data_IF_253548432066
#
_entry.id   IF_253548432066
#
_cell.length_a   1.000
_cell.length_b   1.000
_cell.length_c   1.000
_cell.angle_alpha   90.00
_cell.angle_beta   90.00
_cell.angle_gamma   90.00
#
_symmetry.space_group_name_H-M   'P 1'
#
loop_
_entity.id
_entity.type
_entity.pdbx_description
1 polymer ?
#
# COMPACT_ATOMS: atom_id res chain seq x y z
N UNK A 1 -58.52 -32.28 -66.85
CA UNK A 1 -58.27 -33.23 -65.49
C UNK A 1 -56.53 -32.65 -64.74
N UNK A 2 -56.44 -31.15 -64.02
CA UNK A 2 -55.35 -30.57 -63.42
C UNK A 2 -55.71 -31.20 -61.94
N UNK A 3 -54.36 -31.71 -61.68
CA UNK A 3 -53.87 -31.69 -60.09
C UNK A 3 -53.11 -30.74 -59.81
N UNK A 4 -53.69 -30.15 -58.73
CA UNK A 4 -52.32 -28.72 -57.96
C UNK A 4 -51.95 -29.96 -57.09
N UNK A 5 -50.96 -30.07 -56.85
CA UNK A 5 -49.85 -30.21 -55.60
C UNK A 5 -49.92 -29.09 -55.31
N UNK A 6 -50.20 -28.72 -53.49
CA UNK A 6 -50.01 -27.76 -53.00
C UNK A 6 -48.42 -28.38 -51.80
N UNK A 7 -47.48 -27.78 -52.06
CA UNK A 7 -46.51 -28.08 -51.33
C UNK A 7 -46.60 -27.51 -50.18
N UNK A 8 -46.41 -27.94 -48.82
CA UNK A 8 -46.25 -27.76 -47.46
C UNK A 8 -44.95 -27.31 -47.05
N UNK A 9 -44.49 -26.21 -47.06
CA UNK A 9 -42.77 -25.94 -46.73
C UNK A 9 -42.84 -25.67 -45.11
N UNK A 10 -42.46 -26.48 -44.26
CA UNK A 10 -41.79 -26.42 -43.19
C UNK A 10 -40.88 -25.79 -42.53
N UNK A 11 -41.65 -24.72 -42.11
CA UNK A 11 -40.25 -23.65 -41.92
C UNK A 11 -39.68 -24.35 -40.51
N UNK A 12 -38.88 -24.57 -39.95
CA UNK A 12 -37.97 -25.26 -39.16
C UNK A 12 -37.43 -24.13 -38.44
N UNK A 13 -38.03 -23.23 -37.33
CA UNK A 13 -37.16 -22.63 -36.60
C UNK A 13 -36.16 -23.05 -35.44
N UNK A 14 -35.15 -23.00 -35.47
CA UNK A 14 -34.35 -23.09 -34.75
C UNK A 14 -34.20 -22.58 -33.82
N UNK A 15 -34.72 -22.67 -32.89
CA UNK A 15 -34.28 -21.80 -31.08
C UNK A 15 -32.72 -22.08 -30.89
N UNK A 16 -32.11 -21.07 -31.04
CA UNK A 16 -30.73 -20.84 -30.64
C UNK A 16 -31.22 -20.50 -29.08
N UNK A 17 -31.14 -21.72 -28.94
CA UNK A 17 -31.23 -21.92 -26.69
C UNK A 17 -29.45 -20.92 -26.60
N UNK A 18 -29.20 -19.80 -26.18
CA UNK A 18 -28.28 -18.96 -25.52
C UNK A 18 -27.79 -19.64 -24.16
N UNK A 19 -27.03 -20.70 -24.31
CA UNK A 19 -26.23 -21.11 -23.69
C UNK A 19 -25.87 -20.23 -22.32
N UNK A 20 -26.55 -19.32 -21.33
CA UNK A 20 -26.11 -18.37 -20.06
C UNK A 20 -24.97 -18.75 -19.56
N UNK A 21 -23.78 -18.53 -20.21
CA UNK A 21 -22.72 -18.86 -19.30
C UNK A 21 -23.07 -18.53 -17.83
N UNK A 22 -22.91 -19.93 -17.00
CA UNK A 22 -22.65 -19.93 -15.62
C UNK A 22 -21.64 -19.01 -15.43
N UNK A 23 -22.10 -17.86 -14.84
CA UNK A 23 -21.11 -16.41 -13.82
C UNK A 23 -20.41 -17.40 -12.87
N UNK A 24 -19.29 -18.00 -13.43
CA UNK A 24 -18.37 -18.67 -12.37
C UNK A 24 -17.96 -17.88 -11.38
N UNK A 25 -18.08 -18.71 -10.30
CA UNK A 25 -17.99 -18.07 -8.67
C UNK A 25 -16.80 -16.69 -8.58
N UNK A 26 -16.62 -15.89 -7.78
CA UNK A 26 -15.64 -14.57 -8.18
C UNK A 26 -14.39 -15.65 -7.64
N UNK A 27 -13.24 -15.23 -8.06
CA UNK A 27 -11.87 -15.73 -7.91
C UNK A 27 -11.81 -15.23 -6.64
N UNK A 28 -11.19 -16.30 -5.83
CA UNK A 28 -10.71 -16.05 -4.29
C UNK A 28 -9.02 -15.02 -4.33
N UNK A 29 -8.84 -14.10 -3.95
CA UNK A 29 -7.91 -13.04 -3.93
C UNK A 29 -7.42 -13.07 -2.32
N UNK A 30 -6.36 -13.48 -1.83
CA UNK A 30 -5.85 -12.62 -0.68
C UNK A 30 -4.81 -11.64 -0.33
N UNK A 31 -4.75 -11.09 0.07
CA UNK A 31 -3.92 -9.67 -0.11
C UNK A 31 -3.41 -9.78 1.16
N UNK A 32 -2.04 -9.04 1.47
CA UNK A 32 -1.63 -8.70 2.60
C UNK A 32 -2.05 -8.10 3.76
N UNK A 33 -2.39 -6.83 2.99
CA UNK A 33 -3.14 -6.16 3.69
C UNK A 33 -4.04 -5.47 3.18
N UNK A 34 -4.75 -4.54 3.97
CA UNK A 34 -6.14 -3.69 3.85
C UNK A 34 -6.23 -2.91 2.57
N UNK A 35 -4.98 -2.20 2.39
CA UNK A 35 -4.54 -1.65 1.04
C UNK A 35 -4.43 -2.29 -0.33
N UNK A 36 -3.92 -2.96 0.41
CA UNK A 36 -3.42 -3.79 -1.27
C UNK A 36 -5.58 -4.55 -1.54
N UNK A 37 -5.43 -4.70 -0.66
CA UNK A 37 -6.96 -5.38 -0.45
C UNK A 37 -8.35 -4.60 -1.16
N UNK A 38 -8.21 -3.49 -1.20
CA UNK A 38 -8.94 -2.23 -1.33
C UNK A 38 -8.94 -2.26 -2.64
N UNK A 39 -6.92 -1.81 -3.12
CA UNK A 39 -6.75 -1.68 -4.59
C UNK A 39 -7.14 -3.20 -5.94
N UNK A 40 -6.80 -4.38 -5.26
CA UNK A 40 -7.62 -5.44 -5.35
C UNK A 40 -9.13 -5.42 -6.01
N UNK A 41 -9.61 -4.62 -5.02
CA UNK A 41 -11.37 -5.13 -5.59
C UNK A 41 -11.76 -3.68 -6.18
N UNK A 42 -11.02 -2.60 -6.34
CA UNK A 42 -11.00 -1.56 -7.28
C UNK A 42 -11.03 -2.14 -8.82
N UNK A 43 -9.91 -2.79 -8.79
CA UNK A 43 -9.39 -3.52 -10.21
C UNK A 43 -10.14 -4.63 -10.68
N UNK A 44 -10.70 -5.58 -9.70
CA UNK A 44 -11.55 -6.95 -9.94
C UNK A 44 -13.06 -6.72 -9.53
N UNK A 45 -13.28 -5.87 -9.43
CA UNK A 45 -14.63 -5.04 -9.28
C UNK A 45 -15.72 -6.76 -8.41
N UNK A 46 -16.79 -7.03 -9.37
CA UNK A 46 -17.88 -8.20 -8.83
C UNK A 46 -16.95 -9.44 -9.19
N UNK A 47 -15.86 -9.47 -9.81
CA UNK A 47 -15.30 -10.84 -10.58
C UNK A 47 -14.66 -11.55 -9.50
N UNK A 48 -13.69 -10.81 -8.30
CA UNK A 48 -12.88 -11.58 -7.08
C UNK A 48 -13.80 -10.88 -6.08
N UNK A 49 -13.42 -11.59 -5.28
CA UNK A 49 -13.77 -12.11 -3.44
C UNK A 49 -12.36 -11.44 -2.57
N UNK A 50 -12.07 -10.35 -2.27
CA UNK A 50 -10.50 -10.64 -1.57
C UNK A 50 -10.80 -10.08 -0.52
N UNK A 51 -9.68 -10.84 0.65
CA UNK A 51 -9.63 -11.13 1.91
C UNK A 51 -8.26 -10.53 2.19
N UNK A 52 -8.05 -9.77 3.26
CA UNK A 52 -7.08 -9.14 3.48
C UNK A 52 -6.67 -10.03 4.73
N UNK A 53 -5.39 -10.32 4.64
CA UNK A 53 -4.63 -11.14 6.06
C UNK A 53 -4.48 -10.15 6.88
N UNK A 54 -3.73 -9.47 6.88
CA UNK A 54 -3.51 -8.31 8.17
C UNK A 54 -4.95 -7.58 8.57
N UNK A 55 -5.71 -7.84 9.66
CA UNK A 55 -6.75 -7.05 9.75
C UNK A 55 -6.23 -5.54 10.36
N UNK A 56 -7.78 -4.87 9.95
CA UNK A 56 -7.77 -3.22 10.18
C UNK A 56 -7.33 -3.08 11.67
N UNK A 57 -6.93 -1.97 11.70
CA UNK A 57 -5.85 -1.44 13.15
C UNK A 57 -5.10 -2.03 13.44
N UNK A 58 -4.32 -3.15 12.82
CA UNK A 58 -3.41 -4.26 13.12
C UNK A 58 -1.73 -3.44 12.57
N UNK A 59 -0.76 -3.60 13.38
CA UNK A 59 0.39 -3.43 12.44
C UNK A 59 0.83 -4.78 11.94
N UNK A 60 1.29 -4.56 10.59
CA UNK A 60 1.77 -5.66 9.87
C UNK A 60 2.95 -6.10 9.90
N UNK A 61 3.87 -5.53 10.52
CA UNK A 61 4.96 -5.86 10.91
C UNK A 61 5.28 -6.60 12.18
N UNK A 62 4.35 -7.11 12.47
CA UNK A 62 3.84 -7.04 14.23
C UNK A 62 2.70 -8.74 14.15
N UNK A 63 2.54 -8.48 12.63
CA UNK A 63 1.52 -9.62 12.51
C UNK A 63 1.87 -10.90 12.36
N UNK A 64 1.41 -11.88 13.20
CA UNK A 64 1.38 -13.49 13.23
C UNK A 64 0.23 -14.35 12.65
N UNK A 65 0.59 -15.31 11.53
CA UNK A 65 -0.72 -15.78 11.21
C UNK A 65 -1.11 -16.88 11.78
N UNK A 66 -2.19 -16.81 11.58
CA UNK A 66 -2.76 -17.94 12.80
C UNK A 66 -3.20 -19.06 11.49
N UNK A 67 -3.70 -20.74 11.80
CA UNK A 67 -4.15 -21.81 11.18
C UNK A 67 -4.90 -21.54 9.78
N UNK A 68 -5.87 -20.44 10.35
CA UNK A 68 -7.03 -20.06 9.25
C UNK A 68 -6.61 -19.25 8.17
N UNK A 69 -5.29 -18.31 8.36
CA UNK A 69 -5.00 -17.93 7.45
C UNK A 69 -4.07 -18.79 6.36
N UNK A 70 -3.21 -19.97 7.24
CA UNK A 70 -2.38 -20.97 6.18
C UNK A 70 -3.50 -20.97 5.17
N UNK A 71 -4.69 -21.63 5.93
CA UNK A 71 -6.19 -22.39 5.09
C UNK A 71 -6.42 -21.17 3.74
N UNK A 72 -6.98 -20.33 4.15
CA UNK A 72 -7.14 -19.26 3.33
C UNK A 72 -6.25 -18.86 2.78
N UNK A 73 -4.90 -18.59 2.55
CA UNK A 73 -4.18 -19.07 1.48
C UNK A 73 -4.14 -19.99 0.68
N UNK A 74 -3.89 -20.85 0.80
CA UNK A 74 -3.85 -22.12 0.14
C UNK A 74 -5.05 -22.72 -0.20
N UNK A 75 -6.32 -22.17 0.20
CA UNK A 75 -7.41 -22.29 -1.04
C UNK A 75 -7.83 -20.80 -1.65
N UNK A 76 -6.92 -19.96 -2.00
CA UNK A 76 -6.51 -18.52 -2.38
C UNK A 76 -6.19 -18.98 -3.93
N UNK A 77 -6.72 -18.23 -5.01
CA UNK A 77 -6.34 -18.28 -6.11
C UNK A 77 -5.33 -17.25 -7.14
N UNK A 78 -5.14 -16.33 -5.85
CA UNK A 78 -4.11 -15.34 -6.19
C UNK A 78 -3.97 -14.73 -4.76
N UNK A 79 -2.80 -14.59 -4.61
CA UNK A 79 -2.21 -13.85 -3.23
C UNK A 79 -0.98 -12.65 -4.00
N UNK A 80 -1.83 -11.65 -2.85
CA UNK A 80 -1.19 -9.88 -3.28
C UNK A 80 -0.66 -9.46 -2.27
N UNK A 81 0.90 -9.37 -2.28
CA UNK A 81 1.49 -9.04 -1.65
C UNK A 81 2.13 -7.47 -1.50
N UNK A 82 2.74 -6.34 -0.89
CA UNK A 82 3.63 -5.49 -0.92
C UNK A 82 5.05 -6.03 -1.51
N UNK A 83 5.47 -6.70 -0.49
CA UNK A 83 6.80 -7.24 -1.20
C UNK A 83 7.92 -6.10 -0.66
N UNK A 84 9.55 -6.18 -0.81
CA UNK A 84 10.66 -5.27 -0.13
C UNK A 84 10.84 -5.46 1.33
N UNK A 85 10.43 -7.09 1.19
CA UNK A 85 10.61 -6.95 2.83
C UNK A 85 9.68 -7.02 4.19
N UNK A 86 8.81 -6.63 3.43
CA UNK A 86 7.29 -5.76 4.67
C UNK A 86 6.61 -7.00 4.84
N UNK A 87 6.52 -8.02 4.41
CA UNK A 87 5.75 -9.28 4.79
C UNK A 87 6.54 -10.85 5.37
N UNK A 88 7.10 -10.51 6.45
CA UNK A 88 8.11 -10.79 6.86
C UNK A 88 8.12 -12.94 7.48
N UNK A 89 6.67 -12.44 7.50
CA UNK A 89 5.74 -13.72 7.67
C UNK A 89 5.03 -14.32 6.00
N UNK A 90 5.19 -14.09 5.04
CA UNK A 90 4.84 -14.43 4.10
C UNK A 90 5.64 -15.85 3.65
N UNK A 91 6.88 -15.92 3.50
CA UNK A 91 7.33 -17.13 3.21
C UNK A 91 6.71 -18.24 3.85
N UNK A 92 6.77 -17.92 5.20
CA UNK A 92 6.15 -19.59 5.95
C UNK A 92 4.47 -19.48 5.25
N UNK A 93 3.94 -18.58 5.30
CA UNK A 93 2.64 -19.01 4.70
C UNK A 93 2.43 -19.60 2.96
N UNK A 94 3.23 -18.93 2.50
CA UNK A 94 3.80 -19.57 0.63
C UNK A 94 4.17 -21.35 0.83
N UNK A 95 5.19 -21.35 1.86
CA UNK A 95 5.56 -22.73 1.83
C UNK A 95 4.24 -24.08 2.30
N UNK A 96 3.42 -23.58 2.56
CA UNK A 96 1.97 -24.39 2.44
C UNK A 96 1.04 -24.11 1.24
N UNK A 97 1.46 -23.17 0.48
CA UNK A 97 0.83 -22.88 -0.93
C UNK A 97 1.57 -22.45 -1.79
N UNK A 98 2.39 -23.64 -1.97
CA UNK A 98 3.30 -23.69 -3.50
C UNK A 98 2.95 -23.14 -4.85
N UNK A 99 1.93 -23.98 -4.72
CA UNK A 99 1.11 -23.89 -5.84
C UNK A 99 -0.19 -22.51 -6.28
N UNK A 100 0.05 -21.62 -5.19
CA UNK A 100 -0.81 -20.80 -5.32
C UNK A 100 0.21 -19.48 -5.82
N UNK A 101 -0.68 -19.05 -7.06
CA UNK A 101 0.31 -17.73 -7.39
C UNK A 101 0.87 -16.36 -6.58
N UNK A 102 1.78 -16.30 -6.41
CA UNK A 102 2.22 -15.10 -5.41
C UNK A 102 2.72 -13.79 -6.34
N UNK A 103 1.98 -12.74 -6.00
CA UNK A 103 2.19 -11.12 -6.97
C UNK A 103 2.52 -10.24 -6.06
N UNK A 104 3.90 -9.79 -6.11
CA UNK A 104 4.10 -8.42 -5.31
C UNK A 104 3.87 -7.32 -6.26
N UNK A 105 2.82 -6.68 -5.29
CA UNK A 105 2.43 -4.90 -6.40
C UNK A 105 3.70 -4.11 -6.41
N UNK A 106 4.05 -4.00 -5.72
CA UNK A 106 5.60 -2.75 -5.71
C UNK A 106 6.70 -3.76 -7.17
N UNK A 107 6.29 -4.40 -7.69
CA UNK A 107 6.97 -4.61 -9.19
C UNK A 107 6.90 -3.58 -10.17
N UNK A 108 8.28 -2.59 -10.27
CA UNK A 108 8.57 -1.51 -11.33
C UNK A 108 8.29 -0.51 -10.81
N UNK A 109 7.69 -0.66 -9.23
CA UNK A 109 8.11 0.78 -8.43
C UNK A 109 9.19 1.05 -8.19
N UNK A 110 10.10 2.24 -8.03
CA UNK A 110 11.20 2.74 -8.13
C UNK A 110 11.65 2.58 -6.26
N UNK A 111 12.73 1.90 -6.10
CA UNK A 111 12.85 1.58 -4.43
C UNK A 111 13.83 2.93 -4.09
N UNK A 112 13.48 3.17 -2.47
CA UNK A 112 14.37 3.55 -1.89
C UNK A 112 14.66 3.01 -0.60
N UNK A 113 15.92 3.55 -0.18
CA UNK A 113 16.33 2.56 0.95
C UNK A 113 15.47 3.68 2.65
N UNK A 114 15.95 2.63 3.73
CA UNK A 114 15.72 3.59 4.24
C UNK A 114 16.89 4.81 5.25
N UNK A 115 16.66 5.86 5.98
CA UNK A 115 17.53 6.92 6.06
C UNK A 115 18.10 6.01 7.32
N UNK A 116 19.68 6.21 7.24
CA UNK A 116 20.62 6.13 8.98
C UNK A 116 19.96 6.91 9.95
N UNK A 117 19.06 7.79 9.83
CA UNK A 117 18.30 8.86 11.02
C UNK A 117 19.01 9.69 10.95
N UNK A 118 19.78 9.84 10.39
CA UNK A 118 20.66 11.41 9.94
C UNK A 118 20.31 12.26 9.08
N UNK A 119 20.08 13.16 9.66
CA UNK A 119 19.41 14.17 8.63
C UNK A 119 20.27 15.30 7.75
N UNK A 120 21.82 14.32 7.48
CA UNK A 120 22.72 14.47 6.77
C UNK A 120 23.27 13.80 5.66
N UNK A 121 22.35 12.64 5.56
CA UNK A 121 22.74 11.54 4.70
C UNK A 121 22.93 11.89 2.93
N UNK A 122 23.77 11.91 2.68
CA UNK A 122 23.92 12.38 1.04
C UNK A 122 23.18 11.44 0.39
N UNK A 123 23.07 10.36 0.37
CA UNK A 123 22.47 9.19 -0.19
C UNK A 123 20.93 9.02 0.06
N UNK A 124 20.29 9.64 1.16
CA UNK A 124 19.22 8.88 1.25
C UNK A 124 17.92 9.37 0.45
N UNK A 125 18.21 10.22 -0.62
CA UNK A 125 17.20 10.43 -1.70
C UNK A 125 18.17 9.88 -3.24
N UNK A 126 18.30 8.97 -3.01
CA UNK A 126 18.67 8.09 -4.32
C UNK A 126 18.10 7.21 -4.73
N UNK A 127 17.51 6.57 -5.57
CA UNK A 127 16.73 5.49 -5.44
C UNK A 127 17.79 4.22 -5.91
N UNK A 128 17.18 2.88 -5.41
CA UNK A 128 17.97 1.92 -5.17
C UNK A 128 17.77 1.11 -6.32
N UNK A 129 16.52 1.43 -7.34
CA UNK A 129 16.38 0.78 -8.29
C UNK A 129 14.80 0.71 -8.37
N UNK A 130 14.61 -0.19 -9.39
CA UNK A 130 13.39 -0.56 -9.49
C UNK A 130 13.00 -1.80 -9.34
N UNK A 131 11.83 -2.30 -8.30
CA UNK A 131 11.43 -3.82 -7.86
C UNK A 131 11.55 -4.68 -8.51
N UNK A 132 12.10 -5.56 -8.84
CA UNK A 132 11.81 -6.82 -9.76
C UNK A 132 10.69 -7.81 -8.96
N UNK A 133 9.91 -8.81 -9.87
CA UNK A 133 8.77 -9.59 -9.45
C UNK A 133 9.30 -10.67 -8.69
N UNK A 134 10.56 -10.67 -7.89
CA UNK A 134 11.10 -11.60 -6.93
C UNK A 134 10.74 -10.94 -5.27
N UNK A 135 10.45 -9.91 -5.53
CA UNK A 135 10.00 -8.52 -4.68
C UNK A 135 10.77 -8.58 -3.56
N UNK A 136 12.68 -8.41 -3.65
CA UNK A 136 13.79 -8.49 -2.99
C UNK A 136 14.31 -7.51 -3.54
N UNK A 137 14.26 -6.69 -2.71
CA UNK A 137 15.81 -5.78 -2.76
C UNK A 137 16.99 -6.12 -3.44
N UNK A 138 17.23 -6.13 -4.30
CA UNK A 138 19.24 -6.36 -4.19
C UNK A 138 19.53 -5.38 -3.68
N UNK A 139 20.14 -5.32 -2.63
CA UNK A 139 21.07 -4.71 -1.98
C UNK A 139 22.76 -4.02 -2.81
N UNK A 140 22.46 -3.15 -3.04
CA UNK A 140 23.17 -2.30 -3.91
C UNK A 140 24.51 -2.05 -3.11
N UNK A 141 25.71 -3.17 -3.12
CA UNK A 141 26.75 -3.32 -2.67
C UNK A 141 27.01 -1.43 -2.11
N UNK A 142 27.21 -1.38 -1.02
CA UNK A 142 27.53 0.08 -0.70
C UNK A 142 29.17 0.28 -1.28
N UNK A 143 29.45 1.38 -1.47
CA UNK A 143 30.77 1.35 -2.03
C UNK A 143 31.85 1.67 -0.85
N UNK A 144 31.12 2.16 0.13
CA UNK A 144 31.17 2.32 1.68
C UNK A 144 30.69 1.16 2.72
N UNK A 145 31.41 1.16 3.83
CA UNK A 145 30.78 0.29 4.96
C UNK A 145 29.42 0.45 5.82
N UNK A 146 28.83 1.08 5.21
CA UNK A 146 27.37 1.70 5.78
C UNK A 146 26.56 0.39 4.65
N UNK A 147 26.13 -0.39 4.93
CA UNK A 147 25.36 -1.49 4.32
C UNK A 147 23.88 -0.52 4.45
N UNK A 148 23.25 -0.12 3.34
CA UNK A 148 21.90 0.17 3.24
C UNK A 148 20.97 -1.12 2.92
N UNK A 149 20.53 -2.07 4.00
CA UNK A 149 20.35 -3.57 4.20
C UNK A 149 19.35 -3.45 3.46
N UNK A 150 18.02 -2.71 3.48
CA UNK A 150 16.64 -3.16 2.77
C UNK A 150 16.31 -2.05 2.46
N UNK A 151 14.90 -1.71 0.87
CA UNK A 151 14.45 -0.70 0.82
C UNK A 151 13.04 -0.34 1.66
N UNK A 152 12.89 0.85 1.45
CA UNK A 152 11.54 1.18 2.30
C UNK A 152 10.51 0.41 1.82
N UNK A 153 9.41 -0.41 1.74
CA UNK A 153 8.33 -0.59 1.41
C UNK A 153 6.93 -0.07 1.49
N UNK A 154 6.81 1.55 1.70
CA UNK A 154 5.87 2.28 1.87
C UNK A 154 4.90 3.30 1.30
N UNK A 155 5.78 2.72 0.03
CA UNK A 155 5.32 3.07 -1.19
C UNK A 155 3.82 3.41 -1.99
N UNK A 156 2.93 3.01 -0.75
CA UNK A 156 1.47 3.39 -1.05
C UNK A 156 1.24 4.73 -0.32
N UNK A 157 2.15 5.16 0.60
CA UNK A 157 2.13 6.81 0.92
C UNK A 157 2.04 8.01 -0.36
N UNK A 158 2.58 7.18 -2.08
CA UNK A 158 2.76 7.82 -2.90
C UNK A 158 1.96 6.93 -3.46
N UNK A 159 0.11 8.46 -3.77
CA UNK A 159 -0.92 7.42 -5.33
C UNK A 159 -0.29 6.84 -6.12
N UNK A 160 1.00 7.68 -6.61
CA UNK A 160 1.24 7.58 -7.95
C UNK A 160 2.23 5.69 -8.27
N UNK A 161 2.33 5.55 -7.07
CA UNK A 161 2.95 4.04 -7.03
C UNK A 161 1.78 3.04 -7.18
N UNK A 162 0.60 3.69 -6.21
CA UNK A 162 -0.79 2.97 -6.52
C UNK A 162 -1.22 2.52 -7.64
N UNK A 163 -0.88 3.79 -8.80
CA UNK A 163 -1.00 3.11 -10.22
C UNK A 163 -0.36 2.39 -11.08
N UNK A 164 0.88 2.17 -10.22
CA UNK A 164 1.84 0.83 -11.06
C UNK A 164 1.53 -0.05 -10.54
N UNK A 165 0.53 -0.17 -9.26
CA UNK A 165 0.03 -1.70 -8.49
C UNK A 165 -1.58 -1.72 -9.19
N UNK A 166 -2.13 -0.68 -9.81
CA UNK A 166 -3.58 -0.97 -10.62
C UNK A 166 -3.06 -1.98 -11.55
N UNK A 167 -1.57 -2.06 -12.42
CA UNK A 167 -1.12 -2.12 -13.86
C UNK A 167 -0.81 -4.01 -13.46
N UNK A 168 0.07 -4.04 -12.37
CA UNK A 168 0.69 -5.29 -11.55
C UNK A 168 -0.96 -6.22 -11.39
N UNK A 169 -1.72 -5.47 -10.81
CA UNK A 169 -3.26 -6.42 -10.15
C UNK A 169 -3.62 -7.04 -11.16
N UNK A 170 -3.69 -5.58 -12.26
CA UNK A 170 -4.83 -6.44 -13.78
C UNK A 170 -3.98 -7.51 -14.36
N UNK A 171 -2.84 -7.14 -14.58
CA UNK A 171 -1.77 -8.32 -15.33
C UNK A 171 -1.79 -9.66 -14.47
N UNK A 172 -1.99 -9.42 -13.12
CA UNK A 172 -2.38 -10.55 -12.28
C UNK A 172 -3.48 -11.56 -12.27
N UNK A 173 -3.88 -10.83 -12.07
CA UNK A 173 -6.02 -11.22 -12.31
C UNK A 173 -6.02 -11.48 -13.71
N UNK A 174 -5.80 -11.16 -14.95
CA UNK A 174 -5.51 -11.44 -16.41
C UNK A 174 -5.23 -12.68 -16.15
N UNK A 175 -3.91 -12.97 -15.57
CA UNK A 175 -3.28 -14.19 -15.74
C UNK A 175 -3.66 -15.53 -15.54
N UNK A 176 -4.92 -15.60 -14.51
CA UNK A 176 -5.82 -16.64 -12.94
C UNK A 176 -7.00 -16.31 -14.07
N UNK A 177 -7.77 -15.47 -14.89
CA UNK A 177 -8.82 -15.60 -15.40
C UNK A 177 -8.66 -14.86 -16.96
N UNK A 178 -8.10 -15.21 -17.70
CA UNK A 178 -8.21 -14.89 -19.31
C UNK A 178 -9.20 -14.26 -19.65
N UNK A 179 -10.63 -14.57 -19.25
CA UNK A 179 -11.80 -14.71 -19.62
C UNK A 179 -12.44 -12.84 -19.41
N UNK A 180 -11.95 -12.59 -18.70
CA UNK A 180 -11.88 -10.91 -17.93
C UNK A 180 -10.64 -10.10 -17.78
N UNK A 181 -10.20 -10.14 -19.17
CA UNK A 181 -8.79 -9.25 -19.13
C UNK A 181 -9.18 -8.10 -19.36
N UNK A 182 -9.65 -7.86 -20.30
CA UNK A 182 -10.31 -6.09 -20.75
C UNK A 182 -11.10 -5.48 -19.74
N UNK A 183 -11.87 -6.36 -18.62
CA UNK A 183 -12.59 -5.45 -17.71
C UNK A 183 -11.93 -5.73 -16.87
N UNK A 184 -10.17 -6.25 -15.87
CA UNK A 184 -9.32 -5.40 -15.64
C UNK A 184 -8.73 -4.29 -15.86
N UNK A 185 -8.29 -4.92 -17.05
CA UNK A 185 -7.62 -3.20 -17.58
C UNK A 185 -8.57 -2.44 -18.09
N UNK A 186 -9.78 -2.12 -18.24
CA UNK A 186 -10.70 -1.34 -18.26
C UNK A 186 -10.72 -0.81 -16.52
N UNK A 187 -10.76 -1.48 -15.65
CA UNK A 187 -11.02 -1.15 -14.40
C UNK A 187 -9.55 -0.38 -13.87
N UNK A 188 -8.55 -0.92 -14.10
CA UNK A 188 -6.95 -0.26 -13.72
C UNK A 188 -6.98 0.99 -14.08
N UNK A 189 -7.00 1.12 -15.56
CA UNK A 189 -7.06 2.30 -16.00
C UNK A 189 -8.58 3.42 -15.35
N UNK A 190 -9.40 2.78 -15.31
CA UNK A 190 -10.02 3.82 -14.52
C UNK A 190 -9.76 4.18 -13.50
N UNK A 191 -9.38 3.30 -12.70
CA UNK A 191 -9.18 3.61 -11.38
C UNK A 191 -7.48 4.06 -11.44
N UNK A 192 -6.48 4.25 -12.25
CA UNK A 192 -5.24 5.09 -11.97
C UNK A 192 -5.76 6.76 -12.23
N UNK A 193 -6.95 6.78 -13.24
CA UNK A 193 -7.24 8.18 -13.29
C UNK A 193 -7.94 8.84 -11.87
N UNK A 194 -8.48 8.12 -11.57
CA UNK A 194 -9.10 8.43 -9.55
C UNK A 194 -7.49 8.86 -8.99
N UNK A 195 -7.10 8.00 -8.40
CA UNK A 195 -5.63 8.01 -8.42
C UNK A 195 -4.72 9.70 -8.71
N UNK A 196 -5.08 9.85 -10.07
CA UNK A 196 -4.32 11.30 -10.23
C UNK A 196 -5.30 11.95 -9.52
N UNK A 197 -6.17 12.06 -9.48
CA UNK A 197 -6.92 13.57 -8.93
C UNK A 197 -7.20 13.44 -7.74
N UNK A 198 -6.53 12.29 -6.62
CA UNK A 198 -6.44 12.13 -5.55
C UNK A 198 -5.06 12.77 -5.43
N UNK A 199 -3.95 12.48 -6.14
CA UNK A 199 -2.65 13.02 -6.01
C UNK A 199 -2.83 14.54 -6.50
N UNK A 200 -3.44 15.22 -7.51
CA UNK A 200 -3.84 16.33 -7.30
C UNK A 200 -4.53 16.91 -5.98
N UNK A 201 -5.53 16.47 -5.74
CA UNK A 201 -6.14 16.85 -4.62
C UNK A 201 -5.54 17.11 -3.19
N UNK A 202 -4.66 15.76 -3.01
CA UNK A 202 -3.82 16.14 -2.15
C UNK A 202 -2.59 17.34 -2.20
N UNK A 203 -1.82 17.58 -3.05
CA UNK A 203 -1.58 18.80 -3.58
C UNK A 203 -1.93 19.75 -3.25
N UNK A 204 -3.04 20.48 -3.51
CA UNK A 204 -4.01 21.31 -2.97
C UNK A 204 -3.89 21.41 -1.66
N UNK A 205 -4.69 20.15 -0.98
CA UNK A 205 -4.67 20.20 0.26
C UNK A 205 -3.27 20.72 1.12
N UNK A 206 -2.09 20.24 0.82
CA UNK A 206 -1.16 20.55 1.09
C UNK A 206 -0.18 21.62 0.74
N UNK A 207 -0.41 22.52 0.13
CA UNK A 207 -0.62 23.79 -0.47
C UNK A 207 -0.24 24.89 0.68
N UNK A 208 -0.92 24.27 1.63
CA UNK A 208 -1.39 25.67 2.75
C UNK A 208 -0.52 25.28 3.67
N UNK A 209 0.82 24.22 3.66
CA UNK A 209 1.86 23.91 4.62
C UNK A 209 3.02 25.30 3.96
N UNK A 210 3.49 26.17 4.82
CA UNK A 210 4.08 26.67 4.64
C UNK A 210 6.09 25.62 4.37
N UNK A 211 6.44 26.28 3.23
CA UNK A 211 7.20 24.94 2.90
C UNK A 211 8.59 24.98 3.79
N UNK A 212 8.99 26.50 4.64
CA UNK A 212 9.56 26.27 6.18
C UNK A 212 9.49 25.38 7.43
N UNK A 213 8.06 24.72 6.97
CA UNK A 213 6.86 23.65 8.14
C UNK A 213 6.62 22.58 7.62
N UNK A 214 7.39 22.11 5.97
CA UNK A 214 6.97 20.78 5.53
C UNK A 214 8.23 19.69 5.90
N UNK A 215 7.94 19.69 7.54
CA UNK A 215 9.02 19.02 8.14
C UNK A 215 8.25 18.03 8.78
N UNK A 216 8.41 16.86 8.30
CA UNK A 216 7.61 15.52 9.00
C UNK A 216 8.52 14.81 10.22
N UNK A 217 8.42 14.47 11.68
CA UNK A 217 9.20 13.78 12.66
C UNK A 217 7.44 12.36 12.88
N UNK A 218 8.38 10.88 12.67
CA UNK A 218 7.48 10.61 12.69
C UNK A 218 7.69 9.40 13.94
N UNK A 219 6.85 8.33 14.06
CA UNK A 219 6.80 7.23 15.20
C UNK A 219 7.95 6.27 14.65
N UNK A 220 8.29 5.84 13.15
CA UNK A 220 8.69 4.75 12.53
C UNK A 220 8.86 5.51 11.02
N UNK A 221 9.75 5.11 10.53
CA UNK A 221 10.02 5.53 8.78
C UNK A 221 9.11 4.75 7.81
N UNK A 222 7.85 5.97 7.39
CA UNK A 222 7.06 5.18 6.41
C UNK A 222 6.44 6.24 5.27
N UNK A 223 6.55 7.76 5.55
CA UNK A 223 6.79 8.50 5.06
C UNK A 223 8.00 9.25 3.80
N UNK A 224 8.51 8.66 3.37
CA UNK A 224 9.45 8.85 2.45
C UNK A 224 8.91 9.02 1.24
N UNK A 225 8.01 8.26 0.94
CA UNK A 225 7.38 8.66 -0.79
C UNK A 225 6.68 9.89 -0.69
N UNK A 226 5.56 10.10 0.47
CA UNK A 226 4.45 10.98 0.85
C UNK A 226 5.92 12.05 0.42
N UNK A 227 7.08 12.64 1.12
CA UNK A 227 7.35 13.42 1.69
C UNK A 227 8.17 13.60 0.15
N UNK A 228 9.08 12.87 -0.74
CA UNK A 228 9.28 12.98 -1.44
C UNK A 228 7.84 13.84 -2.57
N UNK A 229 7.00 13.17 -2.52
CA UNK A 229 5.80 13.32 -3.67
C UNK A 229 4.97 15.15 -3.98
N UNK A 230 5.16 14.93 -2.56
CA UNK A 230 4.56 16.48 -1.69
C UNK A 230 5.65 17.86 -1.52
N UNK A 231 7.10 17.69 -1.79
CA UNK A 231 8.02 18.50 -1.07
C UNK A 231 7.89 18.75 0.32
N UNK A 232 8.16 17.54 1.48
CA UNK A 232 8.14 17.23 2.63
C UNK A 232 10.11 16.96 2.66
N UNK A 233 10.00 16.93 4.17
CA UNK A 233 11.01 16.62 4.20
C UNK A 233 11.30 15.14 5.54
N UNK A 234 11.45 14.02 5.81
CA UNK A 234 11.66 13.44 6.71
C UNK A 234 12.86 14.24 7.36
N UNK A 235 12.20 14.74 8.98
CA UNK A 235 13.66 15.49 9.86
C UNK A 235 13.62 14.94 10.92
N UNK A 236 12.76 13.44 11.00
CA UNK A 236 13.32 12.66 12.15
C UNK A 236 12.23 11.66 12.55
N UNK A 237 12.63 10.18 12.92
CA UNK A 237 12.32 9.30 13.13
C UNK A 237 12.43 8.91 14.29
N UNK A 238 11.43 8.25 15.35
CA UNK A 238 11.65 7.96 16.53
C UNK A 238 12.28 6.50 16.68
N UNK A 239 11.64 5.56 16.05
CA UNK A 239 12.45 4.29 15.44
C UNK A 239 13.11 4.27 14.59
N UNK A 240 13.95 4.12 14.23
CA UNK A 240 14.87 3.91 12.79
C UNK A 240 14.81 2.87 12.63
N UNK A 241 14.35 2.85 11.24
CA UNK A 241 14.60 1.76 10.07
C UNK A 241 12.92 1.43 9.65
N UNK A 242 12.59 0.40 9.36
CA UNK A 242 10.94 -0.04 8.45
C UNK A 242 10.23 -0.95 9.25
N UNK A 243 10.15 -1.03 10.64
CA UNK A 243 10.00 -1.72 11.52
C UNK A 243 9.34 -0.97 12.95
N UNK A 244 8.23 -1.34 13.37
CA UNK A 244 7.56 -0.73 14.62
C UNK A 244 8.53 -1.89 15.85
N UNK A 245 8.98 -2.40 15.96
CA UNK A 245 9.73 -3.16 17.13
C UNK A 245 11.15 -3.21 17.76
N UNK A 246 11.85 -2.03 17.16
CA UNK A 246 13.02 -1.60 16.86
C UNK A 246 13.42 -0.97 18.30
N UNK A 247 14.15 -1.10 18.95
CA UNK A 247 14.79 -0.88 20.59
C UNK A 247 15.29 0.54 20.46
N UNK A 248 14.57 1.41 21.56
CA UNK A 248 14.76 2.77 21.58
C UNK A 248 16.42 2.77 22.11
N UNK A 249 17.24 3.33 21.41
CA UNK A 249 18.71 3.57 22.51
C UNK A 249 18.08 4.86 23.27
N UNK A 250 18.84 5.45 24.37
CA UNK A 250 18.05 6.27 24.80
C UNK A 250 18.88 7.85 24.52
N UNK A 251 20.48 7.51 24.02
CA UNK A 251 21.24 8.62 23.19
C UNK A 251 20.43 9.12 21.77
N UNK A 252 20.03 8.27 21.33
CA UNK A 252 19.65 8.60 20.00
C UNK A 252 18.10 9.40 19.92
N UNK A 253 17.07 8.95 21.58
CA UNK A 253 16.44 9.68 21.96
C UNK A 253 16.49 11.30 22.16
N UNK A 254 17.73 11.87 22.77
CA UNK A 254 18.08 12.77 23.58
C UNK A 254 18.86 13.43 22.40
N UNK A 255 19.33 12.77 21.39
CA UNK A 255 19.48 13.48 19.94
C UNK A 255 18.36 14.11 19.67
N UNK A 256 17.31 13.18 19.05
CA UNK A 256 16.48 13.58 18.07
C UNK A 256 15.41 14.89 19.03
N UNK A 257 15.56 14.61 20.14
CA UNK A 257 14.61 15.95 20.94
C UNK A 257 15.48 17.25 20.82
N UNK A 258 16.59 17.16 21.24
CA UNK A 258 17.88 18.03 20.73
C UNK A 258 17.69 18.46 19.44
N UNK A 259 17.84 18.05 18.17
CA UNK A 259 17.11 17.81 16.75
C UNK A 259 15.74 18.57 16.50
N UNK A 260 14.99 18.29 16.83
CA UNK A 260 13.34 18.80 17.44
C UNK A 260 13.11 20.07 17.52
N UNK A 261 13.99 19.99 18.14
CA UNK A 261 13.74 21.72 18.86
C UNK A 261 14.60 22.46 18.01
N UNK A 262 15.68 22.35 17.61
CA UNK A 262 16.92 22.86 16.75
C UNK A 262 15.92 23.52 15.69
N UNK A 263 15.34 22.54 15.19
CA UNK A 263 14.56 22.89 13.63
C UNK A 263 13.34 23.36 13.71
N UNK A 264 12.91 23.34 14.97
CA UNK A 264 11.29 24.41 15.31
C UNK A 264 10.59 23.10 15.03
N UNK A 265 10.78 22.02 14.99
CA UNK A 265 9.15 21.36 14.89
C UNK A 265 8.59 21.14 15.89
N UNK A 266 6.97 21.31 15.42
CA UNK A 266 6.06 21.87 16.54
C UNK A 266 5.04 20.15 16.63
N UNK A 267 5.35 19.30 15.87
CA UNK A 267 4.21 18.00 15.61
C UNK A 267 5.22 16.63 15.71
N UNK A 268 4.75 15.92 15.91
CA UNK A 268 4.99 14.34 15.92
C UNK A 268 3.78 13.67 15.38
N UNK A 269 3.94 12.95 14.01
CA UNK A 269 3.19 12.27 13.37
C UNK A 269 3.21 10.80 14.39
N UNK A 270 2.28 10.38 14.55
CA UNK A 270 2.74 9.03 15.18
C UNK A 270 1.67 8.03 14.42
N UNK A 271 1.50 6.74 13.92
CA UNK A 271 0.43 5.84 13.45
C UNK A 271 -0.61 5.50 14.53
N UNK A 272 -1.70 5.02 14.22
CA UNK A 272 -2.90 4.72 15.14
C UNK A 272 -2.74 3.36 15.75
N UNK A 273 -1.85 2.53 14.78
CA UNK A 273 -1.44 1.23 15.53
C UNK A 273 -0.17 1.38 16.50
N UNK A 274 0.52 2.16 16.09
CA UNK A 274 1.87 2.08 17.11
C UNK A 274 1.37 2.50 18.97
N UNK A 275 2.49 1.94 19.60
CA UNK A 275 2.32 2.39 20.99
C UNK A 275 3.15 3.58 21.31
N UNK A 276 2.08 4.34 21.91
CA UNK A 276 2.45 6.11 21.70
C UNK A 276 3.16 5.77 23.17
N UNK A 277 3.36 5.19 24.52
CA UNK A 277 4.34 5.31 25.05
C UNK A 277 5.62 6.50 25.38
N UNK A 278 6.52 5.62 24.01
CA UNK A 278 7.57 6.50 23.70
C UNK A 278 7.73 7.47 23.73
N UNK A 279 6.51 7.60 22.34
CA UNK A 279 6.52 8.78 21.42
C UNK A 279 5.82 10.23 22.37
N UNK A 280 4.84 9.84 23.28
CA UNK A 280 4.38 10.67 24.44
C UNK A 280 5.55 11.46 25.36
N UNK A 281 6.41 10.67 25.88
CA UNK A 281 7.25 10.72 26.54
C UNK A 281 8.08 12.06 25.50
N UNK A 282 8.32 11.33 24.26
CA UNK A 282 9.41 12.44 23.78
C UNK A 282 8.80 13.28 23.16
N UNK A 283 7.33 13.70 22.98
CA UNK A 283 6.86 14.43 22.89
C UNK A 283 6.59 15.48 24.00
N UNK A 284 6.51 15.06 25.33
CA UNK A 284 6.01 15.80 26.45
C UNK A 284 7.57 16.47 26.65
N UNK A 285 8.63 16.09 26.67
CA UNK A 285 10.46 16.26 26.57
C UNK A 285 10.74 17.58 25.75
N UNK A 286 10.52 17.00 24.19
CA UNK A 286 10.68 18.19 23.57
C UNK A 286 10.25 19.33 23.44
N UNK A 287 8.43 19.45 23.84
CA UNK A 287 7.35 20.58 23.96
C UNK A 287 6.95 20.42 22.48
N UNK A 288 5.99 19.35 21.73
CA UNK A 288 5.56 19.31 20.71
C UNK A 288 4.35 18.41 21.31
N UNK A 289 3.67 18.92 19.76
CA UNK A 289 2.32 17.85 20.01
C UNK A 289 2.51 16.43 19.57
N UNK A 290 1.28 15.65 19.72
CA UNK A 290 1.19 14.37 18.99
C UNK A 290 0.05 14.23 18.00
N UNK A 291 0.12 14.48 16.81
CA UNK A 291 -0.92 13.88 16.05
C UNK A 291 -1.01 12.48 15.12
N UNK A 292 -2.43 11.91 15.03
CA UNK A 292 -2.30 10.59 14.98
C UNK A 292 -2.48 10.40 13.61
N UNK A 293 -1.74 9.63 12.72
CA UNK A 293 -1.85 9.14 11.31
C UNK A 293 -2.51 8.07 10.56
N UNK A 294 -2.94 7.88 9.69
CA UNK A 294 -2.90 6.62 9.06
C UNK A 294 -1.43 6.18 7.92
N UNK A 295 -1.18 4.98 8.94
CA UNK A 295 0.04 4.16 7.49
C UNK A 295 -0.52 2.90 7.08
N UNK A 296 -0.45 2.28 7.74
CA UNK A 296 -0.14 0.36 7.36
C UNK A 296 -1.89 -0.16 7.10
N UNK A 297 -2.28 0.85 7.34
CA UNK A 297 -4.08 -0.08 7.71
C UNK A 297 -5.53 1.21 7.22
N UNK A 298 -6.11 0.41 6.40
CA UNK A 298 -7.35 1.22 6.11
C UNK A 298 -8.12 1.01 7.55
N UNK A 299 -9.43 1.66 7.78
CA UNK A 299 -10.45 1.76 9.03
C UNK A 299 -11.07 0.41 8.66
N UNK A 300 -12.20 0.47 9.79
CA UNK A 300 -13.20 -0.51 9.32
C UNK A 300 -14.19 0.18 8.50
N UNK A 301 -15.07 -0.40 8.02
CA UNK A 301 -16.25 0.01 7.05
C UNK A 301 -16.92 0.99 7.35
N UNK A 302 -17.01 1.62 9.22
CA UNK A 302 -17.98 2.80 9.44
C UNK A 302 -17.03 3.24 10.22
N UNK A 303 -15.82 3.38 9.88
CA UNK A 303 -14.49 4.34 10.14
C UNK A 303 -14.49 5.63 8.98
N UNK A 304 -12.89 6.04 9.42
CA UNK A 304 -13.18 7.48 8.91
C UNK A 304 -12.12 7.39 7.40
N UNK A 305 -11.66 6.22 7.11
CA UNK A 305 -10.80 5.65 6.15
C UNK A 305 -11.02 4.56 5.56
N UNK A 306 -12.40 4.04 5.02
CA UNK A 306 -12.20 2.71 5.17
C UNK A 306 -12.22 2.31 3.17
N UNK A 307 -11.83 3.13 2.28
CA UNK A 307 -10.93 3.06 1.31
C UNK A 307 -9.71 3.76 1.46
N UNK A 308 -8.85 3.10 0.56
CA UNK A 308 -7.55 3.70 0.10
C UNK A 308 -7.82 5.29 -0.37
N UNK A 309 -8.65 5.59 -1.14
CA UNK A 309 -8.84 7.18 -1.23
C UNK A 309 -9.20 7.81 -0.26
N UNK A 310 -10.08 7.40 0.69
CA UNK A 310 -9.86 8.16 2.34
C UNK A 310 -8.57 8.15 2.75
N UNK A 311 -7.76 7.22 2.68
CA UNK A 311 -6.38 7.16 3.60
C UNK A 311 -6.20 8.34 3.29
N UNK A 312 -6.11 8.41 2.05
CA UNK A 312 -5.31 9.64 1.06
C UNK A 312 -5.73 11.57 1.72
N UNK A 313 -6.91 11.06 1.71
CA UNK A 313 -7.46 12.40 1.89
C UNK A 313 -7.11 12.50 3.25
N UNK A 314 -7.54 11.94 4.63
CA UNK A 314 -7.89 12.08 5.72
C UNK A 314 -6.44 12.34 6.13
N UNK A 315 -5.24 11.87 5.57
CA UNK A 315 -3.47 12.37 6.45
C UNK A 315 -3.52 13.22 5.74
N UNK A 316 -4.10 13.66 4.25
CA UNK A 316 -3.18 14.77 3.71
C UNK A 316 -4.06 16.30 4.58
N UNK A 317 -5.19 15.51 4.81
CA UNK A 317 -5.66 16.96 5.74
C UNK A 317 -5.47 16.98 6.82
N UNK A 318 -5.10 15.94 8.07
CA UNK A 318 -4.45 15.68 9.09
C UNK A 318 -3.20 16.54 8.77
N UNK A 319 -2.57 16.26 8.43
CA UNK A 319 -0.93 16.91 8.20
C UNK A 319 -1.04 18.28 7.76
N UNK A 320 -1.78 18.72 6.76
CA UNK A 320 -2.06 20.01 6.45
C UNK A 320 -2.60 21.06 7.59
N UNK A 321 -3.29 20.32 8.57
CA UNK A 321 -4.05 21.11 9.86
C UNK A 321 -2.99 20.81 10.55
N UNK A 322 -2.45 20.36 11.04
CA UNK A 322 -0.99 20.01 11.73
C UNK A 322 -0.36 20.98 11.67
N UNK A 323 0.20 21.90 10.08
CA UNK A 323 1.34 22.09 9.97
C UNK A 323 0.77 23.28 9.60
N UNK A 324 -0.50 24.04 9.28
CA UNK A 324 -0.38 25.22 8.89
C UNK A 324 -0.42 26.27 10.19
N UNK A 325 -0.78 25.89 11.31
CA UNK A 325 -0.86 26.79 12.57
C UNK A 325 0.41 26.75 13.22
N UNK A 326 1.23 26.30 12.98
CA UNK A 326 2.00 25.64 14.09
C UNK A 326 2.79 27.07 14.54
#
# INVERSE_FOLDING_TARGET
>A
MKWFLKGIVLALSALAVGTAAAQDAPLRVVATTTIVADVARQIGGDLVTVTALVPVDSDAHAFEPAPQDVQGVADAQLVLAVGAGYEAFLGGLMDNAAAVPLVIVNTGVEMYGFSDGHADDPHADEPLGVLGEAGVCEAVPAADDHAHGSCDPHTWTDPRNVMLWADTIAAALTAVDPANADTYTANAAAYQAVLQDAFDGMTETLSVVPAERRRLVTNHEFMSYFARAFDFEVAGVVIPGGTTGGENDPQMVAGLIDHIRALGVSVIFAEASASTQVIDMLAQDAGVNVVTTLSESLTAPDGIAPTYLDYLRVNAQTIADALREG
#
